data_IF_426480120275
#
_entry.id   IF_426480120275
#
_cell.length_a   1.000
_cell.length_b   1.000
_cell.length_c   1.000
_cell.angle_alpha   90.00
_cell.angle_beta   90.00
_cell.angle_gamma   90.00
#
_symmetry.space_group_name_H-M   'P 1'
#
loop_
_entity.id
_entity.type
_entity.pdbx_description
1 polymer ?
#
# COMPACT_ATOMS: atom_id res chain seq x y z
N UNK A 1 19.61 8.69 12.24
CA UNK A 1 19.17 7.67 11.00
C UNK A 1 17.56 7.91 11.66
N UNK A 2 16.92 8.53 10.00
CA UNK A 2 15.38 7.75 10.12
C UNK A 2 15.03 6.68 9.04
N UNK A 3 13.39 6.15 9.40
CA UNK A 3 12.89 5.29 8.42
C UNK A 3 12.00 5.10 8.86
N UNK A 4 10.75 4.79 8.18
CA UNK A 4 9.61 4.88 8.43
C UNK A 4 9.06 3.21 8.45
N UNK A 5 8.60 2.61 8.79
CA UNK A 5 8.26 1.25 9.16
C UNK A 5 7.60 0.73 8.13
N UNK A 6 8.07 0.15 6.97
CA UNK A 6 7.02 -0.47 5.87
C UNK A 6 8.22 -1.45 5.37
N UNK A 7 7.45 -2.52 6.34
CA UNK A 7 8.19 -3.59 6.15
C UNK A 7 8.45 -4.24 4.58
N UNK A 8 7.19 -4.25 4.07
CA UNK A 8 6.61 -4.76 2.82
C UNK A 8 7.67 -4.22 1.49
N UNK A 9 8.47 -3.26 1.75
CA UNK A 9 9.40 -2.23 0.81
C UNK A 9 10.26 -2.98 0.53
N UNK A 10 10.70 -4.09 1.49
CA UNK A 10 11.92 -5.05 1.26
C UNK A 10 11.46 -6.34 1.09
N UNK A 11 10.59 -6.66 0.85
CA UNK A 11 10.79 -8.27 0.36
C UNK A 11 10.86 -8.30 -1.27
N UNK A 12 11.19 -9.46 -1.25
CA UNK A 12 11.73 -9.98 -2.99
C UNK A 12 10.89 -9.73 -3.98
N UNK A 13 9.84 -9.46 -3.63
CA UNK A 13 8.46 -9.50 -4.45
C UNK A 13 8.58 -8.12 -5.28
N UNK A 14 8.91 -7.11 -4.00
CA UNK A 14 8.55 -5.57 -4.65
C UNK A 14 10.26 -5.27 -5.71
N UNK A 15 11.20 -5.67 -5.25
CA UNK A 15 12.67 -5.87 -6.16
C UNK A 15 12.33 -6.34 -7.18
N UNK A 16 11.38 -7.64 -7.51
CA UNK A 16 10.87 -8.29 -8.71
C UNK A 16 10.02 -7.43 -9.41
N UNK A 17 9.12 -6.29 -8.34
CA UNK A 17 8.39 -5.23 -9.33
C UNK A 17 8.48 -4.88 -10.05
N UNK A 18 9.84 -3.60 -9.18
CA UNK A 18 10.66 -3.01 -9.66
C UNK A 18 11.90 -3.43 -11.06
N UNK A 19 11.87 -4.61 -11.05
CA UNK A 19 12.71 -5.02 -12.38
C UNK A 19 11.85 -5.45 -13.44
N UNK A 20 10.36 -5.94 -13.24
CA UNK A 20 9.71 -5.55 -14.52
C UNK A 20 9.45 -4.29 -14.87
N UNK A 21 9.09 -3.23 -13.88
CA UNK A 21 8.46 -2.29 -14.47
C UNK A 21 9.83 -1.33 -15.46
N UNK A 22 11.03 -1.76 -14.43
CA UNK A 22 11.96 -0.80 -15.41
C UNK A 22 12.30 -1.75 -16.02
N UNK A 23 12.43 -2.83 -16.90
CA UNK A 23 12.49 -3.76 -17.97
C UNK A 23 11.91 -2.64 -19.46
N UNK A 24 10.96 -1.96 -19.12
CA UNK A 24 10.05 -1.09 -20.23
C UNK A 24 9.63 -2.18 -21.49
N UNK A 25 9.91 -3.47 -21.07
CA UNK A 25 9.12 -4.58 -22.11
C UNK A 25 7.17 -4.54 -22.13
N UNK A 26 6.72 -4.29 -21.26
CA UNK A 26 5.61 -4.56 -21.16
C UNK A 26 4.43 -2.81 -21.32
N UNK A 27 5.48 -1.88 -22.16
CA UNK A 27 4.78 -1.29 -22.35
C UNK A 27 4.64 -0.27 -21.74
N UNK A 28 3.61 1.27 -21.56
CA UNK A 28 3.92 2.40 -20.89
C UNK A 28 2.92 1.74 -19.66
N UNK A 29 3.23 2.16 -18.24
CA UNK A 29 2.26 2.05 -17.35
C UNK A 29 1.04 3.05 -17.26
N UNK A 30 0.29 2.39 -17.00
CA UNK A 30 -1.35 2.91 -17.10
C UNK A 30 -1.85 3.58 -15.57
N UNK A 31 -2.15 2.66 -14.92
CA UNK A 31 -2.73 2.88 -13.82
C UNK A 31 -2.43 1.79 -12.89
N UNK A 32 -3.27 1.64 -11.63
CA UNK A 32 -2.98 0.65 -10.57
C UNK A 32 -4.10 0.82 -10.05
N UNK A 33 -4.45 -0.69 -9.25
CA UNK A 33 -5.52 -0.52 -8.33
C UNK A 33 -4.72 -1.18 -6.88
N UNK A 34 -4.80 -0.73 -5.53
CA UNK A 34 -4.25 -1.49 -4.62
C UNK A 34 -4.75 -1.35 -3.06
N UNK A 35 -5.19 -2.60 -2.80
CA UNK A 35 -6.03 -2.35 -1.34
C UNK A 35 -5.77 -2.80 -0.17
N UNK A 36 -5.96 -2.39 1.31
CA UNK A 36 -5.82 -3.36 2.14
C UNK A 36 -6.74 -2.97 3.35
N UNK A 37 -7.75 -4.41 3.63
CA UNK A 37 -8.43 -4.44 4.59
C UNK A 37 -8.38 -5.21 5.40
N UNK A 38 -8.53 -5.42 6.61
CA UNK A 38 -9.10 -6.37 7.79
C UNK A 38 -10.32 -6.45 8.30
N UNK A 39 -11.25 -7.01 8.34
CA UNK A 39 -11.83 -6.86 9.53
C UNK A 39 -11.51 -6.57 11.20
N UNK A 40 -12.06 -5.35 11.75
CA UNK A 40 -11.59 -5.05 12.90
C UNK A 40 -13.03 -4.95 13.84
N UNK A 41 -14.16 -4.49 13.07
CA UNK A 41 -15.22 -4.78 13.64
C UNK A 41 -16.42 -6.02 13.61
N UNK A 42 -15.75 -6.85 13.45
CA UNK A 42 -17.00 -8.12 13.52
C UNK A 42 -16.07 -9.57 13.48
N UNK A 43 -16.81 -10.11 14.46
CA UNK A 43 -16.06 -11.78 14.68
C UNK A 43 -17.56 -12.48 14.17
N UNK A 44 -17.42 -13.84 13.81
CA UNK A 44 -17.81 -15.04 13.35
C UNK A 44 -18.31 -15.46 15.18
N UNK A 45 -19.68 -15.35 14.82
CA UNK A 45 -20.64 -16.53 15.76
C UNK A 45 -21.28 -17.73 15.58
N UNK A 46 -21.10 -19.30 15.92
CA UNK A 46 -21.28 -20.16 15.19
C UNK A 46 -21.12 -20.55 14.17
N UNK A 47 -19.97 -20.09 13.03
CA UNK A 47 -19.48 -19.80 12.08
C UNK A 47 -20.99 -19.48 10.59
N UNK A 48 -21.57 -18.60 11.41
CA UNK A 48 -22.61 -18.15 10.57
C UNK A 48 -23.26 -16.80 10.61
N UNK A 49 -23.08 -16.09 11.74
CA UNK A 49 -23.57 -15.23 11.98
C UNK A 49 -22.27 -14.17 12.42
N UNK A 50 -22.56 -12.84 11.74
CA UNK A 50 -21.72 -11.89 12.37
C UNK A 50 -21.82 -11.38 13.27
N UNK A 51 -21.00 -11.18 14.32
CA UNK A 51 -21.36 -10.37 15.85
C UNK A 51 -20.50 -9.38 15.65
N UNK A 52 -21.19 -7.85 15.75
CA UNK A 52 -20.63 -6.82 15.91
C UNK A 52 -19.62 -6.66 17.19
N UNK A 53 -18.26 -6.12 17.06
CA UNK A 53 -17.44 -6.22 18.25
C UNK A 53 -18.17 -4.69 19.30
N UNK A 54 -17.75 -5.07 20.12
CA UNK A 54 -17.59 -3.43 21.34
C UNK A 54 -16.51 -2.54 20.74
N UNK A 55 -16.71 -1.76 20.02
CA UNK A 55 -15.40 -1.11 19.80
C UNK A 55 -15.34 0.10 21.18
N UNK A 56 -14.08 -0.18 21.54
CA UNK A 56 -13.37 0.79 22.67
C UNK A 56 -12.55 2.39 22.24
N UNK A 57 -13.53 2.99 22.56
CA UNK A 57 -12.90 4.67 22.06
C UNK A 57 -11.31 5.18 22.61
N UNK A 58 -11.23 4.40 23.46
CA UNK A 58 -9.83 4.68 23.54
C UNK A 58 -8.60 3.40 23.26
N UNK A 59 -8.97 2.57 22.01
CA UNK A 59 -8.48 2.33 21.36
C UNK A 59 -7.83 3.21 20.28
N UNK A 60 -6.16 3.34 19.83
CA UNK A 60 -5.75 4.27 18.84
C UNK A 60 -6.08 4.06 18.12
N UNK A 61 -6.74 3.02 17.17
CA UNK A 61 -7.33 2.80 15.37
C UNK A 61 -8.69 3.52 15.80
N UNK A 62 -9.58 3.27 17.04
CA UNK A 62 -10.85 3.95 17.06
C UNK A 62 -11.50 5.46 17.69
N UNK A 63 -9.49 6.25 18.04
CA UNK A 63 -9.78 7.78 18.85
C UNK A 63 -9.05 8.45 18.11
N UNK A 64 -10.20 9.46 17.67
CA UNK A 64 -9.71 10.51 16.76
C UNK A 64 -8.61 11.40 16.67
N UNK A 65 -8.67 11.45 18.04
CA UNK A 65 -7.40 12.63 18.79
C UNK A 65 -6.08 11.92 19.00
N UNK A 66 -5.95 10.47 18.83
CA UNK A 66 -4.50 9.85 18.41
C UNK A 66 -4.62 9.28 16.89
N UNK A 67 -5.10 10.16 15.60
CA UNK A 67 -5.05 9.73 14.66
C UNK A 67 -5.51 8.50 14.01
N UNK A 68 -6.63 8.29 14.98
CA UNK A 68 -7.50 6.68 14.29
C UNK A 68 -8.03 6.81 12.93
N UNK A 69 -8.87 5.84 12.43
CA UNK A 69 -9.41 5.49 11.29
C UNK A 69 -8.19 4.64 10.28
N UNK A 70 -9.15 3.95 9.01
CA UNK A 70 -8.18 3.78 8.20
C UNK A 70 -7.72 3.78 7.41
N UNK A 71 -7.70 5.43 7.34
CA UNK A 71 -6.86 6.43 5.99
C UNK A 71 -5.61 5.74 7.11
N UNK A 72 -5.14 6.37 8.13
CA UNK A 72 -4.32 6.31 8.44
C UNK A 72 -3.71 5.27 9.04
N UNK A 73 -4.05 3.92 9.26
CA UNK A 73 -3.23 2.62 9.51
C UNK A 73 -3.37 1.75 8.72
N UNK A 74 -4.42 1.46 7.44
CA UNK A 74 -3.95 0.71 6.45
C UNK A 74 -3.99 1.63 5.40
N UNK A 75 -4.66 2.85 5.14
CA UNK A 75 -4.39 3.31 3.79
C UNK A 75 -3.03 3.83 3.54
N UNK A 76 -2.07 3.82 4.51
CA UNK A 76 -0.73 4.35 4.32
C UNK A 76 0.25 3.29 3.20
N UNK A 77 -0.69 2.30 3.78
CA UNK A 77 0.66 1.46 2.88
C UNK A 77 -0.13 1.23 1.32
N UNK A 78 -1.31 1.06 0.47
CA UNK A 78 -1.42 1.09 -0.36
C UNK A 78 -1.03 2.85 -1.34
N UNK A 79 -1.08 3.56 -0.52
CA UNK A 79 -0.79 5.15 -0.49
C UNK A 79 0.89 5.22 -1.15
N UNK A 80 1.59 4.82 0.16
CA UNK A 80 2.95 4.31 0.02
C UNK A 80 3.10 3.73 -1.16
N UNK A 81 2.61 2.27 -1.47
CA UNK A 81 2.98 1.75 -2.98
C UNK A 81 2.22 2.10 -4.11
N UNK A 82 1.37 3.07 -4.00
CA UNK A 82 1.29 3.99 -5.09
C UNK A 82 2.39 5.27 -5.78
N UNK A 83 2.93 5.86 -4.87
CA UNK A 83 4.02 6.36 -4.37
C UNK A 83 5.66 5.64 -5.56
N UNK A 84 5.44 4.43 -4.62
CA UNK A 84 6.48 3.56 -5.53
C UNK A 84 6.28 3.35 -6.59
N UNK A 85 5.50 2.64 -7.60
CA UNK A 85 5.54 2.56 -8.76
C UNK A 85 5.59 3.92 -9.39
N UNK A 86 4.54 4.59 -9.08
CA UNK A 86 4.43 6.48 -9.70
C UNK A 86 6.24 6.62 -9.88
N UNK A 87 7.02 6.51 -8.91
CA UNK A 87 8.39 6.95 -8.84
C UNK A 87 9.34 6.19 -9.93
N UNK A 88 8.34 4.93 -10.41
CA UNK A 88 9.38 4.28 -11.27
C UNK A 88 9.28 4.92 -13.17
N UNK A 89 8.55 5.38 -12.82
CA UNK A 89 8.48 5.85 -14.23
C UNK A 89 8.61 7.76 -14.31
N UNK A 90 9.56 7.89 -15.42
CA UNK A 90 11.02 8.76 -15.20
C UNK A 90 9.85 10.23 -15.49
N UNK A 91 8.56 9.44 -17.04
CA UNK A 91 7.71 10.78 -17.74
C UNK A 91 6.70 11.05 -16.20
N UNK A 92 6.64 10.57 -15.24
CA UNK A 92 5.43 10.86 -14.42
C UNK A 92 6.30 12.05 -12.94
N UNK A 93 5.67 13.31 -12.51
CA UNK A 93 5.98 13.72 -11.63
C UNK A 93 5.33 13.15 -10.10
N UNK A 94 5.46 12.37 -9.95
CA UNK A 94 4.92 11.69 -8.50
C UNK A 94 4.89 12.58 -7.12
N UNK A 95 5.83 13.71 -7.34
CA UNK A 95 5.16 14.59 -6.45
C UNK A 95 4.21 15.23 -6.34
N UNK A 96 3.81 15.74 -8.08
CA UNK A 96 2.65 16.33 -8.19
C UNK A 96 1.31 15.44 -8.22
N UNK A 97 0.08 15.47 -7.52
CA UNK A 97 -0.42 14.58 -7.04
C UNK A 97 -2.07 15.20 -6.90
N UNK A 98 -3.29 14.83 -7.30
CA UNK A 98 -4.50 15.19 -6.70
C UNK A 98 -5.44 14.08 -6.78
N UNK A 99 -5.99 14.36 -5.13
CA UNK A 99 -6.73 13.22 -5.04
C UNK A 99 -8.47 13.62 -5.53
N UNK A 100 -9.54 12.58 -5.71
CA UNK A 100 -10.31 12.28 -6.96
C UNK A 100 -11.09 11.06 -6.21
N UNK A 101 -12.73 11.30 -6.66
CA UNK A 101 -13.10 10.57 -6.54
C UNK A 101 -13.09 9.63 -5.00
N UNK A 102 -13.30 10.56 -3.65
CA UNK A 102 -13.05 10.11 -2.57
C UNK A 102 -14.15 9.76 -2.09
N UNK A 103 -14.64 8.85 -1.13
CA UNK A 103 -15.58 8.03 -0.56
C UNK A 103 -15.22 7.60 0.52
N UNK A 104 -15.90 7.99 1.96
CA UNK A 104 -15.55 7.68 3.32
C UNK A 104 -17.05 7.44 4.07
N UNK A 105 -16.77 6.18 4.67
CA UNK A 105 -17.69 5.64 5.68
C UNK A 105 -17.00 5.73 7.12
N UNK A 106 -18.06 6.30 8.11
CA UNK A 106 -17.52 6.99 9.63
C UNK A 106 -18.14 5.86 10.16
N UNK A 107 -17.35 5.36 11.74
CA UNK A 107 -17.47 4.81 12.94
C UNK A 107 -18.23 5.60 13.62
N UNK A 108 -18.97 4.81 14.56
CA UNK A 108 -19.45 5.35 15.65
C UNK A 108 -18.59 5.94 16.81
N UNK A 109 -17.12 5.89 16.50
CA UNK A 109 -16.20 7.01 17.06
C UNK A 109 -15.70 7.90 16.34
N UNK A 110 -16.79 8.41 15.19
CA UNK A 110 -16.43 9.54 14.14
C UNK A 110 -14.69 9.52 13.82
N UNK A 111 -14.29 8.09 13.29
CA UNK A 111 -13.10 7.85 12.65
C UNK A 111 -13.60 7.23 11.36
N UNK A 112 -13.07 7.36 10.00
CA UNK A 112 -12.96 6.64 9.05
C UNK A 112 -12.99 4.65 9.49
N UNK A 113 -13.55 4.24 8.80
CA UNK A 113 -13.88 2.83 9.14
C UNK A 113 -13.59 1.81 7.97
N UNK A 114 -13.86 2.68 6.62
CA UNK A 114 -13.94 2.31 5.15
C UNK A 114 -13.58 3.76 4.21
N UNK A 115 -12.52 3.55 3.68
CA UNK A 115 -12.37 4.84 2.46
C UNK A 115 -11.86 4.19 1.65
N UNK A 116 -12.47 4.88 0.40
CA UNK A 116 -11.76 4.94 -1.32
C UNK A 116 -11.09 6.37 -1.63
N UNK A 117 -10.33 6.11 -2.39
CA UNK A 117 -9.96 7.41 -3.32
C UNK A 117 -9.33 7.19 -4.76
N UNK A 118 -8.95 7.90 -5.70
CA UNK A 118 -8.21 8.09 -6.50
C UNK A 118 -6.96 8.56 -6.42
N UNK A 119 -5.56 8.37 -6.50
CA UNK A 119 -4.53 9.51 -6.78
C UNK A 119 -3.83 9.81 -8.39
N UNK A 120 -4.28 11.11 -9.07
CA UNK A 120 -3.86 11.34 -9.63
C UNK A 120 -2.75 12.26 -10.13
N UNK A 121 -1.81 11.01 -10.36
CA UNK A 121 0.00 11.52 -10.20
C UNK A 121 -0.02 12.49 -11.72
N UNK A 122 0.68 13.25 -11.77
CA UNK A 122 0.87 14.35 -12.78
C UNK A 122 0.01 14.13 -14.57
N UNK A 123 -1.61 14.44 -13.77
CA UNK A 123 -2.34 13.97 -14.71
C UNK A 123 -1.89 12.79 -15.98
N UNK A 124 -1.18 12.01 -15.18
CA UNK A 124 -0.76 11.04 -16.31
C UNK A 124 -1.07 9.26 -15.81
N UNK A 125 -0.72 9.08 -14.28
CA UNK A 125 -0.98 7.85 -13.58
C UNK A 125 -1.80 8.17 -12.76
N UNK A 126 -3.12 6.81 -12.86
CA UNK A 126 -3.83 7.03 -11.62
C UNK A 126 -3.43 6.11 -10.70
N UNK A 127 -4.10 5.85 -9.30
CA UNK A 127 -4.05 4.86 -8.36
C UNK A 127 -5.18 5.02 -7.79
N UNK A 128 -5.97 4.15 -8.11
CA UNK A 128 -7.18 3.49 -6.98
C UNK A 128 -6.83 3.36 -5.46
N UNK A 129 -7.08 3.56 -4.77
CA UNK A 129 -6.47 3.06 -3.16
C UNK A 129 -7.69 2.48 -2.57
N UNK A 130 -7.98 1.51 -1.29
CA UNK A 130 -8.98 1.43 -0.44
C UNK A 130 -8.32 0.77 0.58
N UNK A 131 -8.91 1.39 1.54
CA UNK A 131 -8.32 1.11 3.19
C UNK A 131 -9.97 0.88 3.27
N UNK A 132 -10.32 -0.20 4.82
CA UNK A 132 -11.13 -1.02 5.58
C UNK A 132 -11.01 -1.77 6.81
N UNK A 133 -11.76 -1.09 7.98
CA UNK A 133 -11.66 -1.54 9.08
C UNK A 133 -12.91 -2.59 9.24
N UNK A 134 -13.53 -2.79 8.09
CA UNK A 134 -15.13 -3.52 8.19
C UNK A 134 -14.89 -4.72 7.09
N UNK A 135 -14.15 -4.51 6.24
CA UNK A 135 -13.79 -5.58 5.19
C UNK A 135 -12.13 -6.37 5.13
N UNK A 136 -12.41 -7.58 4.84
CA UNK A 136 -11.01 -8.33 4.43
C UNK A 136 -11.38 -7.60 2.54
N UNK A 137 -10.22 -7.68 1.73
CA UNK A 137 -10.12 -7.40 0.65
C UNK A 137 -9.08 -7.72 0.18
N UNK A 138 -8.49 -9.16 1.08
CA UNK A 138 -7.37 -9.66 0.28
C UNK A 138 -5.70 -9.64 0.09
N UNK A 139 -5.82 -7.93 0.55
CA UNK A 139 -4.41 -7.39 0.05
C UNK A 139 -3.28 -7.40 -0.84
N UNK A 140 -4.51 -7.21 -2.12
CA UNK A 140 -4.07 -7.88 -3.71
C UNK A 140 -4.26 -6.23 -4.14
N UNK A 141 -3.02 -6.19 -4.86
CA UNK A 141 -2.47 -5.30 -6.27
C UNK A 141 -2.56 -5.60 -7.02
N UNK A 142 -3.06 -4.74 -8.02
CA UNK A 142 -2.75 -4.99 -9.30
C UNK A 142 -2.55 -3.92 -10.53
N UNK A 143 -1.62 -3.88 -11.32
CA UNK A 143 -0.55 -2.36 -11.77
C UNK A 143 -0.73 -3.18 -13.56
N UNK A 144 -1.61 -1.96 -14.18
CA UNK A 144 -1.88 -2.34 -15.49
C UNK A 144 -0.85 -1.64 -16.44
N UNK A 145 -0.47 -2.25 -17.52
CA UNK A 145 0.60 -1.66 -18.29
C UNK A 145 -0.42 -1.77 -20.10
N UNK A 146 -0.03 -0.77 -21.03
CA UNK A 146 -0.62 -0.96 -22.58
C UNK A 146 -0.63 -2.49 -22.61
N UNK A 147 0.20 -3.38 -22.45
CA UNK A 147 0.41 -4.71 -23.14
C UNK A 147 0.12 -5.76 -21.92
N UNK A 148 -0.83 -5.34 -20.56
CA UNK A 148 -1.23 -6.35 -20.02
C UNK A 148 -1.24 -5.82 -18.53
N UNK A 149 -1.42 -6.89 -17.58
CA UNK A 149 -1.03 -6.57 -16.11
C UNK A 149 0.08 -7.69 -15.40
N UNK A 150 -0.05 -6.56 -13.82
CA UNK A 150 0.75 -7.38 -12.73
C UNK A 150 0.24 -7.79 -11.86
N UNK A 151 -0.08 -8.45 -11.22
CA UNK A 151 -1.08 -8.82 -9.85
C UNK A 151 -0.31 -9.50 -9.09
N UNK A 152 -0.54 -8.79 -8.00
CA UNK A 152 0.48 -8.98 -6.59
C UNK A 152 -0.94 -9.82 -5.82
N UNK A 153 -1.17 -10.73 -4.94
CA UNK A 153 -1.93 -11.31 -4.55
C UNK A 153 -1.94 -11.14 -3.08
N UNK A 154 -0.74 -11.07 -2.93
CA UNK A 154 -0.62 -10.33 -1.05
C UNK A 154 0.67 -9.47 -0.83
N UNK A 155 0.12 -8.21 -1.32
CA UNK A 155 1.31 -7.31 -1.28
C UNK A 155 1.95 -7.37 -0.32
N UNK A 156 1.05 -6.82 0.92
CA UNK A 156 1.58 -6.34 2.34
C UNK A 156 2.25 -7.82 3.07
N UNK A 157 2.26 -8.67 3.16
CA UNK A 157 2.65 -9.58 3.69
C UNK A 157 3.92 -10.59 3.02
N UNK A 158 3.80 -9.89 1.64
CA UNK A 158 4.84 -10.67 0.78
C UNK A 158 4.47 -12.20 0.71
N UNK A 159 3.37 -13.31 1.28
CA UNK A 159 3.41 -14.77 0.40
C UNK A 159 2.65 -14.53 -0.40
N UNK A 160 2.59 -13.93 -1.08
CA UNK A 160 1.23 -14.24 -2.48
C UNK A 160 2.47 -14.43 -3.47
N UNK A 161 1.45 -14.91 -4.40
CA UNK A 161 2.41 -14.67 -5.89
C UNK A 161 2.49 -13.57 -6.58
N UNK A 162 3.00 -13.23 -8.01
CA UNK A 162 3.08 -12.31 -8.74
C UNK A 162 2.55 -12.99 -10.14
N UNK A 163 1.50 -12.77 -10.86
CA UNK A 163 0.81 -13.12 -11.73
C UNK A 163 1.36 -11.83 -13.06
N UNK A 164 1.82 -12.17 -13.68
CA UNK A 164 1.96 -11.54 -14.77
C UNK A 164 1.43 -11.56 -16.23
N UNK A 165 0.54 -11.55 -16.48
CA UNK A 165 -0.40 -11.01 -18.06
C UNK A 165 0.06 -10.69 -18.77
N UNK A 166 0.72 -10.64 -20.34
CA UNK A 166 1.28 -10.21 -20.96
C UNK A 166 0.96 -10.45 -22.51
N UNK A 167 0.28 -10.00 -23.39
CA UNK A 167 0.14 -10.11 -24.46
C UNK A 167 -0.95 -11.74 -24.81
N UNK A 168 -1.79 -11.88 -23.83
CA UNK A 168 -2.22 -13.34 -23.29
C UNK A 168 -1.20 -14.19 -22.75
N UNK A 169 0.02 -14.26 -22.81
CA UNK A 169 0.59 -14.96 -21.72
C UNK A 169 0.90 -14.74 -20.39
N UNK A 170 0.37 -16.18 -19.73
CA UNK A 170 0.37 -15.98 -18.01
C UNK A 170 1.59 -16.21 -17.74
N UNK A 171 2.22 -16.14 -17.06
CA UNK A 171 3.58 -16.17 -15.85
C UNK A 171 3.44 -16.03 -14.35
N UNK A 172 3.37 -17.25 -13.65
CA UNK A 172 3.17 -16.92 -12.19
C UNK A 172 4.92 -17.12 -11.60
N UNK A 173 5.59 -16.21 -10.96
CA UNK A 173 6.20 -16.28 -9.82
C UNK A 173 6.07 -16.40 -8.71
N UNK A 174 6.48 -17.52 -7.66
CA UNK A 174 6.54 -17.57 -6.46
C UNK A 174 7.66 -17.32 -5.41
N UNK A 175 6.89 -17.01 -4.61
CA UNK A 175 8.40 -16.01 -3.52
C UNK A 175 8.21 -16.99 -2.64
N UNK A 176 9.39 -17.71 -2.00
CA UNK A 176 10.21 -18.46 -0.76
C UNK A 176 10.50 -17.40 0.16
N UNK A 177 9.48 -17.32 0.80
CA UNK A 177 9.69 -16.39 2.33
C UNK A 177 10.09 -17.08 3.34
N UNK A 178 11.52 -17.54 3.46
CA UNK A 178 11.59 -18.31 4.61
C UNK A 178 12.03 -17.46 6.14
N UNK A 179 12.67 -15.99 6.02
CA UNK A 179 12.15 -14.79 6.87
C UNK A 179 10.76 -14.78 7.57
N UNK A 180 10.97 -14.36 8.76
CA UNK A 180 10.23 -13.19 9.32
C UNK A 180 9.80 -12.01 8.37
N UNK A 181 8.81 -11.26 8.33
CA UNK A 181 8.84 -10.53 7.20
C UNK A 181 9.32 -8.85 8.21
N UNK A 182 9.53 -8.86 9.22
CA UNK A 182 10.08 -7.87 9.44
C UNK A 182 11.74 -7.88 9.67
N UNK A 183 12.41 -9.11 8.84
CA UNK A 183 13.86 -9.67 9.13
C UNK A 183 14.54 -8.79 7.72
N UNK A 184 13.27 -8.42 6.93
CA UNK A 184 14.19 -7.98 5.80
C UNK A 184 14.34 -6.15 5.94
N UNK A 185 13.56 -5.51 6.49
CA UNK A 185 13.34 -4.14 7.08
C UNK A 185 14.62 -4.00 7.96
N UNK A 186 14.77 -5.28 9.32
CA UNK A 186 16.18 -4.78 10.15
C UNK A 186 17.23 -4.86 9.53
N UNK A 187 17.51 -5.93 8.64
CA UNK A 187 18.63 -6.32 7.69
C UNK A 187 18.53 -4.74 7.11
N UNK A 188 17.97 -4.17 6.08
CA UNK A 188 18.36 -3.44 5.49
C UNK A 188 18.45 -2.03 6.29
N UNK A 189 17.97 -1.62 7.37
CA UNK A 189 17.80 -0.39 7.90
C UNK A 189 19.24 -0.61 8.86
N UNK A 190 19.63 -1.64 9.58
CA UNK A 190 21.16 -1.81 9.80
C UNK A 190 22.11 -1.77 9.05
N UNK A 191 22.00 -2.46 7.90
CA UNK A 191 23.00 -2.01 6.49
C UNK A 191 23.16 -0.31 6.25
N UNK A 192 22.28 0.38 6.56
CA UNK A 192 21.90 1.74 6.35
C UNK A 192 22.45 2.42 7.45
N UNK A 193 22.52 1.80 8.63
CA UNK A 193 23.18 2.70 9.93
C UNK A 193 24.29 2.58 9.73
N UNK A 194 25.01 1.32 8.91
CA UNK A 194 26.39 0.51 9.54
C UNK A 194 27.18 1.60 8.54
N UNK A 195 26.54 1.81 7.14
CA UNK A 195 26.96 2.68 5.93
C UNK A 195 26.83 4.24 6.33
N UNK A 196 26.90 4.97 7.66
CA UNK A 196 26.66 5.88 7.79
C UNK A 196 25.39 7.11 7.28
N UNK A 197 24.05 6.29 6.53
CA UNK A 197 23.69 6.92 5.57
C UNK A 197 22.33 7.57 6.86
N UNK A 198 22.35 8.64 6.58
CA UNK A 198 21.14 9.09 7.19
C UNK A 198 19.43 8.62 7.29
N UNK A 199 19.18 8.23 6.32
CA UNK A 199 17.75 7.59 6.37
C UNK A 199 17.87 5.79 5.80
N UNK A 200 17.37 5.42 5.17
CA UNK A 200 16.81 4.14 4.23
C UNK A 200 17.16 3.78 2.97
N UNK A 201 17.97 3.30 2.51
CA UNK A 201 18.03 3.09 0.65
C UNK A 201 16.77 2.90 0.09
N UNK A 202 16.29 3.22 -1.47
CA UNK A 202 15.90 2.66 -1.73
C UNK A 202 15.78 1.19 -1.88
N UNK A 203 14.38 0.08 -2.05
CA UNK A 203 12.72 0.92 -2.10
C UNK A 203 12.73 1.22 -0.57
N UNK A 204 13.29 1.21 0.70
CA UNK A 204 12.63 1.66 1.71
C UNK A 204 12.15 3.11 1.70
N UNK A 205 11.19 3.26 2.61
CA UNK A 205 10.73 4.91 2.59
C UNK A 205 11.72 6.29 3.20
N UNK A 206 12.25 6.87 2.46
CA UNK A 206 13.06 8.27 2.12
C UNK A 206 12.80 8.95 2.81
N UNK A 207 12.37 10.22 3.76
CA UNK A 207 12.06 11.09 4.45
C UNK A 207 11.29 11.81 3.34
N UNK A 208 11.54 12.29 2.42
CA UNK A 208 11.03 12.97 1.23
C UNK A 208 9.60 12.61 1.36
N UNK A 209 9.59 10.82 0.87
CA UNK A 209 8.32 9.80 0.60
C UNK A 209 7.62 10.36 1.63
N UNK A 210 8.13 9.70 3.11
CA UNK A 210 7.32 9.42 3.86
C UNK A 210 6.79 11.26 4.35
N UNK A 211 6.99 12.19 4.28
CA UNK A 211 6.05 13.38 3.55
C UNK A 211 5.11 13.85 3.13
N UNK A 212 5.79 13.13 1.97
CA UNK A 212 4.59 13.33 0.58
C UNK A 212 3.54 12.25 0.77
N UNK A 213 3.87 11.35 1.23
CA UNK A 213 2.91 10.12 1.84
C UNK A 213 1.75 10.37 3.05
N UNK A 214 2.48 11.51 3.87
CA UNK A 214 1.81 12.05 5.10
C UNK A 214 0.64 12.86 4.27
N UNK A 215 0.99 13.82 3.46
CA UNK A 215 0.05 14.74 2.69
C UNK A 215 -0.65 14.42 1.83
N UNK A 216 -0.44 12.97 1.33
CA UNK A 216 -1.76 12.44 0.33
C UNK A 216 -2.45 11.83 1.36
N UNK A 217 -2.35 11.10 2.79
CA UNK A 217 -3.34 10.86 3.30
C UNK A 217 -3.56 11.96 4.29
N UNK A 218 -3.42 13.26 4.57
CA UNK A 218 -4.00 14.43 5.15
C UNK A 218 -4.91 14.73 4.13
N UNK A 219 -4.96 14.74 2.67
CA UNK A 219 -5.75 15.49 1.73
C UNK A 219 -6.68 14.35 1.72
N UNK A 220 -5.93 12.89 1.86
CA UNK A 220 -7.77 11.98 1.84
C UNK A 220 -8.25 12.25 2.82
N UNK A 221 -8.03 12.33 4.32
CA UNK A 221 -8.84 12.85 5.33
C UNK A 221 -9.79 13.83 5.56
N UNK A 222 -9.05 14.80 4.62
CA UNK A 222 -10.15 16.11 4.73
C UNK A 222 -10.91 16.49 3.39
N UNK A 223 -10.34 15.42 2.20
CA UNK A 223 -11.48 15.41 1.23
C UNK A 223 -12.44 15.03 1.15
#
# INVERSE_FOLDING_TARGET
FFSEGFMYRFYPQIDKIIEIIKNNKKGKLISMESVYGVNLLYKKKFFIFDKKKKINPKNRLFNKKMGGGCIFDLGCYPSSFSLLIASLNKDINYKKFELINVKKKFGITDVDIESEAEILFDNKFKSKIKASFESEYGNKSTIYFEKGELIIEDTWQGKGKLIQIFLKKKNIINFDIKKNIYSYEIEQVSESIQKNNRECLYPGMTMAETLLNTKILENWLNA
#
